data_IF_474034636995
#
_entry.id   IF_474034636995
#
_cell.length_a   1.000
_cell.length_b   1.000
_cell.length_c   1.000
_cell.angle_alpha   90.00
_cell.angle_beta   90.00
_cell.angle_gamma   90.00
#
_symmetry.space_group_name_H-M   'P 1'
#
loop_
_entity.id
_entity.type
_entity.pdbx_description
1 polymer ?
#
# COMPACT_ATOMS: atom_id res chain seq x y z
N UNK A 1 -5.26 7.67 -18.06
CA UNK A 1 -5.76 8.42 -17.06
C UNK A 1 -5.62 7.89 -15.49
N UNK A 2 -5.26 7.97 -14.43
CA UNK A 2 -5.42 7.52 -13.08
C UNK A 2 -6.82 8.30 -12.05
N UNK A 3 -7.48 7.64 -11.80
CA UNK A 3 -8.81 8.06 -10.54
C UNK A 3 -9.33 7.44 -9.53
N UNK A 4 -9.11 8.13 -8.54
CA UNK A 4 -9.42 7.35 -7.39
C UNK A 4 -10.73 8.00 -6.74
N UNK A 5 -11.45 7.28 -5.50
CA UNK A 5 -12.20 7.38 -4.76
C UNK A 5 -12.39 6.51 -3.56
N UNK A 6 -12.52 7.26 -2.06
CA UNK A 6 -13.11 6.25 -0.81
C UNK A 6 -13.45 5.37 -1.64
N UNK A 7 -13.51 3.77 -0.60
CA UNK A 7 -14.09 2.77 -0.34
C UNK A 7 -14.91 2.89 0.60
N UNK A 8 -16.04 2.37 0.41
CA UNK A 8 -17.10 1.60 1.09
C UNK A 8 -16.65 0.75 2.55
N UNK A 9 -15.27 0.35 2.17
CA UNK A 9 -14.43 -0.34 3.22
C UNK A 9 -13.63 1.02 3.70
N UNK A 10 -13.69 1.05 5.21
CA UNK A 10 -13.33 2.01 5.61
C UNK A 10 -11.63 1.93 5.79
N UNK A 11 -11.20 2.90 4.99
CA UNK A 11 -9.80 3.44 5.05
C UNK A 11 -9.11 3.06 3.60
N UNK A 12 -9.93 2.06 2.90
CA UNK A 12 -9.52 0.86 1.71
C UNK A 12 -9.69 2.37 0.38
N UNK A 13 -9.21 2.78 -0.57
CA UNK A 13 -9.81 3.22 -2.08
C UNK A 13 -9.67 2.36 -3.49
N UNK A 14 -10.41 2.66 -3.51
CA UNK A 14 -10.78 2.31 -4.75
C UNK A 14 -10.29 3.30 -6.14
N UNK A 15 -9.48 2.45 -7.40
CA UNK A 15 -8.79 3.04 -8.39
C UNK A 15 -8.84 2.84 -9.37
N UNK A 16 -9.00 3.46 -10.31
CA UNK A 16 -8.77 2.61 -11.90
C UNK A 16 -7.29 3.63 -12.61
N UNK A 17 -6.57 3.29 -13.70
CA UNK A 17 -5.61 3.52 -14.12
C UNK A 17 -5.65 3.24 -15.93
N UNK A 18 -5.68 3.69 -16.73
CA UNK A 18 -5.54 3.70 -18.26
C UNK A 18 -5.06 4.12 -18.67
N UNK A 19 -3.42 3.46 -18.75
CA UNK A 19 -2.52 4.16 -19.35
C UNK A 19 -2.81 4.55 -20.79
N UNK A 20 -2.35 6.11 -21.14
CA UNK A 20 -2.67 6.28 -22.81
C UNK A 20 -1.47 6.36 -23.41
N UNK A 21 -0.45 5.17 -22.96
CA UNK A 21 0.57 4.78 -23.90
C UNK A 21 1.50 4.07 -23.17
N UNK A 22 2.63 2.76 -24.04
CA UNK A 22 3.62 2.18 -22.80
C UNK A 22 4.55 3.29 -22.27
N UNK A 23 4.65 2.95 -20.70
CA UNK A 23 4.94 3.86 -20.11
C UNK A 23 5.87 3.14 -18.90
N UNK A 24 6.59 3.36 -18.33
CA UNK A 24 7.23 2.78 -16.88
C UNK A 24 6.37 3.41 -15.76
N UNK A 25 5.19 2.49 -15.01
CA UNK A 25 4.59 3.04 -13.71
C UNK A 25 5.83 2.62 -12.49
N UNK A 26 6.13 3.93 -11.95
CA UNK A 26 6.74 3.55 -10.77
C UNK A 26 5.44 3.62 -9.28
N UNK A 27 5.79 2.71 -8.86
CA UNK A 27 5.24 2.57 -7.22
C UNK A 27 5.78 2.63 -6.10
N UNK A 28 5.63 3.73 -5.49
CA UNK A 28 6.38 3.57 -4.50
C UNK A 28 5.75 2.75 -3.47
N UNK A 29 6.45 2.43 -1.70
CA UNK A 29 6.30 1.97 -1.13
C UNK A 29 5.21 3.05 -0.33
N UNK A 30 4.25 2.74 0.16
CA UNK A 30 3.22 3.09 0.99
C UNK A 30 2.48 2.57 2.12
N UNK A 31 3.07 1.19 2.24
CA UNK A 31 2.39 0.02 3.74
C UNK A 31 0.74 -0.50 3.09
N UNK A 32 0.92 -0.23 2.03
CA UNK A 32 -0.53 -0.49 1.27
C UNK A 32 -0.21 -1.95 0.82
N UNK A 33 -1.71 -2.83 0.54
CA UNK A 33 -1.40 -3.76 -0.11
C UNK A 33 -2.86 -3.31 -1.65
N UNK A 34 -2.70 -3.93 -1.94
CA UNK A 34 -3.59 -3.90 -3.38
C UNK A 34 -4.00 -5.39 -4.33
N UNK A 35 -5.62 -5.23 -4.06
CA UNK A 35 -6.59 -6.23 -4.87
C UNK A 35 -6.30 -5.70 -6.04
N UNK A 36 -6.16 -6.35 -7.59
CA UNK A 36 -5.99 -5.73 -8.58
C UNK A 36 -6.69 -6.91 -9.76
N UNK A 37 -7.71 -5.60 -10.52
CA UNK A 37 -8.06 -6.51 -11.63
C UNK A 37 -7.54 -6.15 -12.70
N UNK A 38 -6.92 -6.59 -13.45
CA UNK A 38 -6.53 -6.19 -15.40
C UNK A 38 -6.73 -7.57 -16.53
N UNK A 39 -6.93 -7.16 -17.59
CA UNK A 39 -7.32 -8.37 -18.59
C UNK A 39 -8.24 -9.42 -17.85
N UNK A 40 -9.11 -9.76 -17.71
CA UNK A 40 -9.78 -10.49 -16.61
C UNK A 40 -9.14 -11.24 -15.37
N UNK A 41 -7.98 -11.14 -15.07
CA UNK A 41 -6.80 -11.76 -13.94
C UNK A 41 -7.62 -10.71 -13.06
N UNK A 42 -6.99 -11.49 -11.81
CA UNK A 42 -7.36 -11.21 -10.13
C UNK A 42 -5.83 -11.21 -9.63
N UNK A 43 -5.43 -9.95 -9.32
CA UNK A 43 -3.74 -10.23 -8.72
C UNK A 43 -3.63 -9.27 -7.34
N UNK A 44 -2.68 -10.04 -6.92
CA UNK A 44 -2.69 -8.97 -5.53
C UNK A 44 -1.23 -8.68 -5.58
N UNK A 45 -1.01 -7.01 -5.23
CA UNK A 45 0.01 -6.38 -5.38
C UNK A 45 0.52 -6.44 -3.55
N UNK A 46 1.83 -7.25 -3.05
CA UNK A 46 2.13 -7.13 -2.05
C UNK A 46 3.03 -6.19 -1.76
N UNK A 47 3.35 -5.98 0.11
CA UNK A 47 3.56 -4.20 0.28
C UNK A 47 5.22 -4.73 0.18
N UNK A 48 5.35 -3.43 -0.69
CA UNK A 48 6.86 -3.16 -1.16
C UNK A 48 7.82 -2.15 -0.05
N UNK A 49 9.00 -2.88 -0.58
CA UNK A 49 10.43 -2.30 0.66
C UNK A 49 10.88 -1.11 -0.62
N UNK A 50 10.87 -1.13 -1.25
CA UNK A 50 11.62 -0.52 -2.93
C UNK A 50 10.57 0.13 -3.67
N UNK A 51 10.61 0.93 -4.46
CA UNK A 51 9.86 1.09 -5.68
C UNK A 51 9.74 -0.03 -6.70
N UNK A 52 8.79 -0.25 -6.68
CA UNK A 52 7.92 -1.49 -7.92
C UNK A 52 8.64 -0.89 -9.37
N UNK A 53 8.58 -1.24 -10.38
CA UNK A 53 8.41 -0.44 -11.43
C UNK A 53 8.04 -1.79 -12.32
N UNK A 54 6.71 -0.96 -12.97
CA UNK A 54 5.64 -1.85 -13.91
C UNK A 54 6.11 -1.47 -14.68
N UNK A 55 6.68 -2.71 -16.02
CA UNK A 55 7.01 -2.61 -17.29
C UNK A 55 5.97 -2.37 -18.24
N UNK A 56 4.81 -2.09 -17.85
CA UNK A 56 3.93 -1.18 -18.65
C UNK A 56 2.91 -2.38 -19.25
N UNK A 57 2.12 -3.25 -18.55
CA UNK A 57 1.01 -4.27 -18.58
C UNK A 57 0.03 -3.79 -19.40
N UNK A 58 -0.19 -4.29 -21.15
CA UNK A 58 -1.67 -3.28 -21.72
C UNK A 58 -2.54 -3.52 -20.75
N UNK A 59 -3.29 -2.58 -21.24
CA UNK A 59 -4.75 -2.25 -20.53
C UNK A 59 -4.86 -1.43 -19.96
N UNK A 60 -6.51 -1.54 -19.23
CA UNK A 60 -6.88 -0.81 -18.23
C UNK A 60 -6.60 -1.56 -16.70
N UNK A 61 -6.23 -0.98 -15.92
CA UNK A 61 -6.28 -1.77 -14.10
C UNK A 61 -7.42 -0.79 -13.45
N UNK A 62 -7.55 -1.72 -12.87
CA UNK A 62 -8.90 -1.28 -11.63
C UNK A 62 -7.99 -2.04 -10.22
N UNK A 63 -8.14 -0.83 -9.06
CA UNK A 63 -7.72 -1.49 -7.74
C UNK A 63 -8.29 -1.40 -6.72
N UNK A 64 -8.41 -2.61 -5.99
CA UNK A 64 -9.15 -1.97 -4.29
C UNK A 64 -7.08 -2.25 -3.79
N UNK A 65 -6.96 -0.63 -3.23
CA UNK A 65 -6.00 -0.47 -2.26
C UNK A 65 -6.12 -0.58 -0.70
N UNK A 66 -6.10 -1.64 -0.17
CA UNK A 66 -6.69 -1.60 1.29
C UNK A 66 -5.81 -0.96 2.10
N UNK A 67 -5.94 0.01 3.05
CA UNK A 67 -5.29 0.48 4.36
C UNK A 67 -4.11 -0.80 4.98
N UNK A 68 -2.92 0.07 5.30
CA UNK A 68 -2.27 -0.41 5.92
C UNK A 68 -2.33 -1.68 7.00
N UNK A 69 -2.23 -2.97 6.64
CA UNK A 69 -2.55 -4.08 8.08
C UNK A 69 -3.79 -4.34 7.45
N UNK A 70 -5.03 -3.83 6.72
CA UNK A 70 -5.99 -4.61 5.97
C UNK A 70 -5.97 -5.98 5.22
N UNK A 71 -5.07 -5.69 4.26
CA UNK A 71 -5.49 -6.72 3.70
C UNK A 71 -4.76 -8.52 3.75
N UNK A 72 -4.18 -8.55 5.02
CA UNK A 72 -3.89 -10.22 5.09
C UNK A 72 -5.11 -10.80 5.93
N UNK A 73 -5.53 -9.92 6.33
CA UNK A 73 -7.43 -10.84 7.11
C UNK A 73 -8.16 -10.98 5.94
N UNK A 74 -8.05 -10.43 4.51
CA UNK A 74 -8.96 -11.09 3.42
C UNK A 74 -8.12 -11.92 2.69
N UNK A 75 -7.43 -12.00 2.94
CA UNK A 75 -6.08 -12.90 1.65
C UNK A 75 -6.13 -14.15 2.23
N UNK A 76 -6.30 -14.04 3.46
CA UNK A 76 -5.91 -15.24 4.61
C UNK A 76 -4.34 -15.65 4.52
N UNK A 77 -3.52 -14.93 4.09
CA UNK A 77 -2.34 -14.85 4.54
C UNK A 77 -0.96 -13.81 4.74
N UNK A 78 0.12 -13.65 5.99
CA UNK A 78 0.55 -12.59 6.49
C UNK A 78 1.25 -12.08 5.55
N UNK A 79 1.17 -10.75 5.33
CA UNK A 79 1.87 -9.61 4.26
C UNK A 79 3.37 -10.37 4.14
N UNK A 80 3.92 -10.40 4.80
CA UNK A 80 5.58 -10.98 4.38
C UNK A 80 5.47 -11.69 3.40
N UNK A 81 4.58 -13.13 3.39
CA UNK A 81 4.90 -14.02 2.18
C UNK A 81 4.87 -13.43 0.85
N UNK A 82 4.20 -12.33 0.94
CA UNK A 82 4.16 -11.19 -0.63
C UNK A 82 4.32 -9.83 -0.37
N UNK A 83 6.03 -10.02 0.29
CA UNK A 83 6.48 -8.68 0.61
C UNK A 83 6.80 -8.86 -0.85
N UNK A 84 7.43 -7.32 -1.45
CA UNK A 84 7.64 -6.90 -3.15
C UNK A 84 7.33 -8.13 -4.01
N UNK A 85 6.46 -8.90 -4.08
CA UNK A 85 5.61 -9.87 -4.69
C UNK A 85 4.24 -8.78 -5.17
N UNK A 86 4.05 -9.42 -6.68
CA UNK A 86 2.81 -9.56 -7.41
C UNK A 86 2.38 -10.63 -7.56
N UNK A 87 1.35 -11.44 -7.38
CA UNK A 87 1.08 -12.92 -7.40
C UNK A 87 -0.37 -12.73 -7.99
N UNK A 88 -0.93 -13.76 -8.75
CA UNK A 88 -2.21 -14.26 -9.30
C UNK A 88 -2.90 -13.98 -7.77
N UNK A 89 -4.33 -14.17 -7.74
CA UNK A 89 -5.23 -14.54 -6.86
C UNK A 89 -5.25 -16.35 -6.05
N UNK A 90 -5.26 -16.46 -7.41
CA UNK A 90 -5.37 -18.20 -7.94
C UNK A 90 -4.08 -18.68 -6.94
N UNK A 91 -3.08 -18.38 -6.73
CA UNK A 91 -1.89 -18.64 -5.80
C UNK A 91 -2.27 -18.85 -4.72
N UNK A 92 -3.06 -18.08 -4.04
CA UNK A 92 -3.40 -17.78 -2.79
C UNK A 92 -4.82 -18.92 -2.28
N UNK A 93 -6.11 -18.58 -3.29
CA UNK A 93 -7.29 -19.29 -2.94
C UNK A 93 -7.51 -20.27 -4.23
N UNK A 94 -8.51 -21.32 -4.05
CA UNK A 94 -8.92 -22.16 -4.91
C UNK A 94 -9.28 -21.38 -6.29
N UNK A 95 -8.90 -22.02 -7.46
CA UNK A 95 -9.40 -21.44 -8.65
C UNK A 95 -10.79 -21.51 -8.69
N UNK A 96 -11.23 -22.00 -8.10
CA UNK A 96 -12.97 -22.21 -8.18
C UNK A 96 -13.36 -21.00 -7.85
N UNK A 97 -12.66 -20.74 -6.62
CA UNK A 97 -13.09 -19.46 -5.86
C UNK A 97 -13.12 -18.43 -6.93
N UNK A 98 -11.47 -17.94 -7.53
CA UNK A 98 -11.11 -16.86 -8.07
C UNK A 98 -11.86 -16.90 -9.44
N UNK A 99 -11.99 -17.86 -9.89
CA UNK A 99 -13.13 -17.71 -11.04
C UNK A 99 -14.11 -17.24 -10.84
N UNK A 100 -15.06 -17.67 -10.05
CA UNK A 100 -16.40 -17.01 -9.29
C UNK A 100 -16.13 -15.55 -9.18
N UNK A 101 -15.66 -15.04 -8.44
CA UNK A 101 -14.74 -13.78 -8.22
C UNK A 101 -15.13 -12.49 -9.61
N UNK A 102 -13.60 -12.99 -10.19
CA UNK A 102 -13.18 -12.79 -11.25
C UNK A 102 -14.84 -12.21 -12.59
N UNK A 103 -15.10 -13.61 -12.64
CA UNK A 103 -16.45 -13.18 -13.24
C UNK A 103 -17.37 -12.10 -12.52
N UNK A 104 -17.61 -12.09 -11.17
CA UNK A 104 -18.82 -11.31 -11.23
C UNK A 104 -17.86 -9.48 -10.78
N UNK A 105 -16.68 -9.38 -10.96
CA UNK A 105 -16.25 -8.46 -11.31
C UNK A 105 -16.67 -7.85 -12.53
N UNK A 106 -16.20 -8.99 -13.58
CA UNK A 106 -16.34 -8.77 -15.30
C UNK A 106 -17.69 -8.58 -15.46
N UNK A 107 -19.03 -8.76 -14.64
CA UNK A 107 -20.08 -9.10 -14.79
C UNK A 107 -20.90 -7.16 -14.21
N UNK A 108 -19.91 -6.46 -13.27
CA UNK A 108 -20.19 -5.30 -12.76
C UNK A 108 -20.06 -4.58 -13.76
N UNK A 109 -20.89 -3.14 -14.03
CA UNK A 109 -20.85 -1.89 -14.45
C UNK A 109 -19.52 -1.55 -14.81
N UNK A 110 -18.90 -1.66 -13.50
CA UNK A 110 -17.47 -1.35 -13.72
C UNK A 110 -16.66 -2.23 -12.83
N UNK A 111 -15.11 -2.13 -13.49
CA UNK A 111 -14.32 -3.10 -12.57
C UNK A 111 -13.64 -2.76 -10.87
N UNK A 112 -13.81 -1.33 -10.88
CA UNK A 112 -13.87 -1.10 -9.66
C UNK A 112 -14.27 -1.35 -8.59
N UNK A 113 -15.66 -1.46 -9.01
CA UNK A 113 -17.25 -1.43 -8.24
C UNK A 113 -17.33 -2.38 -7.97
N UNK A 114 -16.87 -3.65 -9.09
CA UNK A 114 -16.88 -5.07 -8.81
C UNK A 114 -15.81 -5.42 -7.87
N UNK A 115 -14.64 -4.78 -7.88
CA UNK A 115 -13.43 -5.19 -6.93
C UNK A 115 -14.00 -4.98 -5.06
N UNK A 116 -14.79 -4.09 -5.20
CA UNK A 116 -15.25 -3.42 -4.04
C UNK A 116 -16.34 -4.09 -3.55
N UNK A 117 -17.23 -4.81 -4.35
CA UNK A 117 -18.41 -5.65 -3.79
C UNK A 117 -17.36 -6.81 -3.24
N UNK A 118 -16.67 -7.77 -4.22
CA UNK A 118 -16.08 -8.81 -3.53
C UNK A 118 -15.14 -8.50 -2.34
N UNK A 119 -14.85 -7.22 -1.92
CA UNK A 119 -13.87 -7.51 -1.13
C UNK A 119 -15.01 -6.85 0.57
N UNK A 120 -16.02 -6.20 0.14
CA UNK A 120 -17.57 -6.17 1.14
C UNK A 120 -18.00 -7.16 1.35
N UNK A 121 -18.18 -8.24 0.35
CA UNK A 121 -18.57 -9.51 0.40
C UNK A 121 -18.05 -10.12 1.43
N UNK A 122 -16.69 -10.02 1.09
CA UNK A 122 -15.91 -10.65 2.41
C UNK A 122 -15.51 -10.58 3.68
N UNK A 123 -15.98 -9.12 3.57
CA UNK A 123 -15.67 -8.24 5.22
C UNK A 123 -17.04 -8.87 5.98
N UNK A 124 -17.83 -9.01 5.33
CA UNK A 124 -19.13 -9.42 6.39
C UNK A 124 -19.20 -10.61 6.57
N UNK A 125 -18.33 -11.34 6.12
CA UNK A 125 -17.88 -12.81 6.29
C UNK A 125 -16.79 -12.67 7.58
N UNK A 126 -15.94 -11.45 7.60
CA UNK A 126 -14.85 -11.48 9.07
C UNK A 126 -15.55 -10.69 9.65
N UNK A 127 -14.81 -10.93 10.81
CA UNK A 127 -14.93 -10.26 12.30
C UNK A 127 -14.47 -8.81 11.88
N UNK A 128 -14.69 -7.66 13.35
CA UNK A 128 -13.70 -6.65 13.58
C UNK A 128 -12.59 -6.46 12.95
N UNK A 129 -11.90 -5.83 11.81
CA UNK A 129 -10.63 -5.66 12.03
C UNK A 129 -10.13 -5.55 13.20
N UNK A 130 -8.62 -5.90 13.29
CA UNK A 130 -8.10 -5.90 14.84
C UNK A 130 -7.55 -3.63 15.23
N UNK A 131 -8.31 -3.22 15.71
CA UNK A 131 -8.02 -1.28 16.24
C UNK A 131 -6.57 -1.84 16.37
N UNK A 132 -6.16 -2.39 16.66
CA UNK A 132 -4.39 -1.98 17.20
C UNK A 132 -3.23 -1.80 16.22
N UNK A 133 -3.60 -2.44 14.72
CA UNK A 133 -3.44 -2.17 13.32
C UNK A 133 -3.14 -0.53 12.89
N UNK A 134 -3.96 -0.51 13.00
CA UNK A 134 -5.15 0.87 12.82
C UNK A 134 -3.87 2.44 13.89
N UNK A 135 -3.85 1.88 15.27
CA UNK A 135 -3.26 2.58 16.16
C UNK A 135 -1.87 2.67 15.55
N UNK A 136 -1.13 1.73 15.50
CA UNK A 136 0.22 1.41 15.18
C UNK A 136 0.61 2.30 13.94
N UNK A 137 -0.04 2.12 12.75
CA UNK A 137 -0.37 3.08 11.52
C UNK A 137 -0.10 4.71 11.89
N UNK A 138 -1.57 5.00 12.59
CA UNK A 138 -1.63 6.50 12.99
C UNK A 138 -0.48 6.66 13.47
N UNK A 139 0.07 6.14 14.81
CA UNK A 139 1.16 6.47 15.33
C UNK A 139 2.46 7.10 14.88
N UNK A 140 3.09 5.93 13.95
CA UNK A 140 4.23 6.00 13.24
C UNK A 140 3.89 6.89 12.36
N UNK A 141 2.78 7.20 11.48
CA UNK A 141 2.36 8.03 10.81
C UNK A 141 2.39 9.32 11.16
N UNK A 142 1.82 9.92 12.14
CA UNK A 142 2.17 10.84 12.73
C UNK A 142 4.24 10.95 13.41
N UNK A 143 4.76 9.98 13.05
CA UNK A 143 6.31 10.59 13.49
C UNK A 143 6.68 9.82 14.94
N UNK A 144 5.81 9.27 15.67
CA UNK A 144 6.13 8.88 16.95
C UNK A 144 7.27 7.57 16.87
N UNK A 145 8.47 7.86 17.61
CA UNK A 145 9.46 6.76 17.53
C UNK A 145 8.47 5.27 17.81
N UNK A 146 9.24 4.06 17.34
CA UNK A 146 8.99 2.79 17.65
C UNK A 146 8.38 2.31 18.69
N UNK A 147 9.37 2.41 19.74
CA UNK A 147 9.26 2.45 21.43
C UNK A 147 8.12 2.83 21.92
N UNK A 148 8.06 4.70 21.93
CA UNK A 148 6.90 5.03 22.10
C UNK A 148 5.46 4.51 21.69
N UNK A 149 5.48 4.13 20.49
CA UNK A 149 4.32 3.57 19.91
C UNK A 149 4.23 2.22 20.75
N UNK A 150 5.53 1.11 20.92
CA UNK A 150 5.06 0.33 21.60
C UNK A 150 4.30 0.17 23.23
N UNK A 151 4.86 1.55 23.94
CA UNK A 151 4.82 1.64 25.54
C UNK A 151 3.11 2.07 25.09
N UNK A 152 2.77 2.81 24.36
CA UNK A 152 0.99 3.27 24.39
C UNK A 152 0.48 2.04 24.15
N UNK A 153 0.50 1.14 23.54
CA UNK A 153 -0.25 0.05 23.06
C UNK A 153 0.06 -0.99 23.97
N UNK A 154 0.65 -0.65 24.81
CA UNK A 154 0.83 -1.95 25.97
C UNK A 154 1.57 -3.04 25.23
N UNK A 155 2.31 -3.20 24.10
CA UNK A 155 3.17 -3.97 23.28
C UNK A 155 4.42 -4.30 23.72
N UNK A 156 5.13 -5.23 23.83
CA UNK A 156 6.68 -5.42 24.15
C UNK A 156 6.98 -5.04 22.65
N UNK A 157 8.29 -4.68 22.31
CA UNK A 157 9.16 -4.69 21.09
C UNK A 157 8.76 -5.47 20.23
N UNK A 158 9.43 -7.05 20.83
CA UNK A 158 8.90 -8.11 20.47
C UNK A 158 7.28 -8.27 19.51
N UNK A 159 6.26 -7.78 20.47
CA UNK A 159 4.65 -8.57 19.86
C UNK A 159 5.00 -7.11 18.72
N UNK A 160 5.73 -6.01 19.18
CA UNK A 160 4.68 -5.08 17.96
C UNK A 160 5.70 -5.31 16.76
N UNK A 161 7.27 -6.23 16.89
CA UNK A 161 7.79 -6.31 15.14
C UNK A 161 6.74 -7.93 14.66
N UNK A 162 6.86 -8.46 15.39
CA UNK A 162 5.64 -9.80 14.77
C UNK A 162 4.52 -9.22 14.41
N UNK A 163 3.19 -8.72 15.32
CA UNK A 163 2.55 -7.82 14.23
C UNK A 163 2.82 -7.06 13.18
N UNK A 164 3.73 -6.27 13.20
CA UNK A 164 3.83 -5.87 11.82
C UNK A 164 4.61 -6.19 10.71
N UNK A 165 5.15 -7.76 10.79
CA UNK A 165 5.74 -8.51 9.87
C UNK A 165 4.25 -8.86 9.67
N UNK A 166 3.55 -9.85 10.23
CA UNK A 166 1.60 -10.22 9.68
C UNK A 166 1.11 -9.44 8.46
N UNK A 167 1.01 -7.76 9.70
CA UNK A 167 0.40 -6.89 8.77
C UNK A 167 0.98 -6.13 7.77
N UNK A 168 1.86 -5.33 7.69
CA UNK A 168 2.81 -4.40 6.64
C UNK A 168 4.06 -5.20 6.17
N UNK A 169 3.94 -6.45 6.28
CA UNK A 169 5.49 -7.43 5.61
C UNK A 169 6.38 -7.17 6.15
N UNK A 170 6.79 -6.15 6.95
CA UNK A 170 7.64 -5.76 7.33
C UNK A 170 7.81 -5.08 8.84
N UNK A 171 8.51 -4.54 9.88
CA UNK A 171 9.41 -4.44 10.84
C UNK A 171 8.59 -2.70 10.74
N UNK A 172 8.18 -2.72 12.39
CA UNK A 172 7.70 -1.01 12.63
C UNK A 172 9.01 -0.15 12.28
N UNK A 173 9.69 -0.32 12.18
CA UNK A 173 11.24 1.04 11.70
C UNK A 173 11.04 0.94 10.42
N UNK A 174 10.72 -0.02 9.43
CA UNK A 174 10.62 0.20 7.94
C UNK A 174 8.81 0.46 7.50
N UNK A 175 8.20 0.06 8.51
CA UNK A 175 6.77 1.01 8.22
C UNK A 175 6.97 2.52 9.03
N UNK A 176 7.40 2.70 9.55
CA UNK A 176 7.74 4.39 9.89
C UNK A 176 8.63 4.81 9.19
N UNK A 177 9.53 4.33 8.32
CA UNK A 177 10.64 4.70 7.19
C UNK A 177 9.22 5.01 5.84
N UNK A 178 8.95 4.11 5.72
CA UNK A 178 7.88 4.09 4.25
C UNK A 178 6.87 5.35 4.79
N UNK A 179 6.21 5.58 5.77
CA UNK A 179 5.13 6.32 6.00
C UNK A 179 5.87 7.99 6.01
N UNK A 180 7.12 8.45 6.44
CA UNK A 180 8.05 9.20 6.73
C UNK A 180 8.29 9.78 5.40
N UNK A 181 8.69 8.84 4.22
CA UNK A 181 8.76 8.78 3.27
C UNK A 181 7.15 9.67 2.61
N UNK A 182 6.69 9.06 2.50
CA UNK A 182 5.16 9.54 1.87
C UNK A 182 4.30 11.02 2.56
N UNK A 183 4.69 11.06 3.81
CA UNK A 183 4.50 12.74 4.29
C UNK A 183 5.36 13.67 3.39
N UNK A 184 7.24 13.31 3.45
CA UNK A 184 7.63 13.92 2.72
C UNK A 184 7.69 13.96 1.38
N UNK A 185 6.96 13.05 0.45
CA UNK A 185 6.88 13.13 -0.97
C UNK A 185 6.06 14.33 -0.95
N UNK A 186 4.61 14.18 -0.25
CA UNK A 186 3.63 15.26 -0.14
C UNK A 186 4.13 16.87 -0.04
N UNK A 187 4.53 16.65 0.78
CA UNK A 187 4.96 18.50 0.94
C UNK A 187 5.79 18.14 0.00
N UNK A 188 6.56 18.02 -0.52
CA UNK A 188 8.02 18.38 -1.49
C UNK A 188 6.37 18.35 -2.87
N UNK A 189 5.81 17.78 -2.79
CA UNK A 189 5.27 18.46 -4.25
C UNK A 189 4.17 19.28 -4.03
N UNK A 190 3.82 19.45 -3.11
CA UNK A 190 2.93 20.37 -2.35
C UNK A 190 3.75 22.11 -2.39
N UNK A 191 5.18 21.70 -3.07
CA UNK A 191 6.45 22.99 -2.99
C UNK A 191 6.97 23.61 -1.93
N UNK A 192 6.85 22.97 -0.82
CA UNK A 192 7.31 22.82 0.08
C UNK A 192 9.29 22.54 0.26
N UNK A 193 9.73 23.40 0.41
CA UNK A 193 11.80 23.48 -0.08
C UNK A 193 12.07 21.95 0.48
N UNK A 194 13.18 21.64 -0.05
CA UNK A 194 13.53 20.32 0.87
C UNK A 194 14.21 20.30 1.98
N UNK A 195 15.07 21.08 2.03
CA UNK A 195 15.44 21.47 3.59
C UNK A 195 14.13 21.48 5.16
N UNK A 196 13.14 21.98 4.42
CA UNK A 196 12.02 22.33 5.33
C UNK A 196 11.10 21.07 5.24
N UNK A 197 11.17 20.18 4.39
CA UNK A 197 10.02 18.99 4.24
C UNK A 197 11.39 18.21 4.95
N UNK A 198 12.44 18.08 4.72
CA UNK A 198 13.27 17.37 5.97
C UNK A 198 13.07 17.30 7.24
N UNK A 199 12.88 18.89 7.92
CA UNK A 199 12.93 19.59 8.91
C UNK A 199 11.02 18.75 9.90
N UNK A 200 10.55 18.98 9.09
CA UNK A 200 8.98 18.67 9.21
C UNK A 200 8.64 17.24 9.58
N UNK A 201 9.11 16.46 8.70
CA UNK A 201 8.71 15.01 8.57
C UNK A 201 9.88 14.28 9.35
N UNK A 202 10.62 14.88 10.45
CA UNK A 202 11.66 13.98 10.80
C UNK A 202 13.05 13.21 10.32
N UNK A 203 13.40 13.89 8.88
CA UNK A 203 14.71 13.93 8.86
C UNK A 203 15.77 14.65 9.29
N UNK A 204 16.86 14.45 9.51
CA UNK A 204 18.44 14.79 9.81
C UNK A 204 18.22 16.05 9.16
N UNK A 205 18.29 16.54 8.21
CA UNK A 205 18.84 17.37 7.20
C UNK A 205 18.72 16.64 5.70
N UNK A 206 18.08 17.39 4.65
CA UNK A 206 17.87 17.22 2.91
C UNK A 206 19.04 15.92 2.94
N UNK A 207 20.08 15.96 3.01
CA UNK A 207 21.24 14.45 2.64
C UNK A 207 20.27 13.20 3.19
N UNK A 208 19.89 13.66 4.57
CA UNK A 208 18.96 12.31 4.81
C UNK A 208 18.20 11.79 4.06
N UNK A 209 17.18 13.18 3.75
CA UNK A 209 16.09 13.17 3.04
C UNK A 209 15.97 12.09 1.76
N UNK A 210 17.51 12.79 0.72
CA UNK A 210 17.82 12.71 -0.85
C UNK A 210 17.93 11.03 -0.43
N UNK A 211 19.19 10.56 0.58
CA UNK A 211 19.25 8.99 0.83
C UNK A 211 17.96 8.34 0.83
N UNK A 212 17.28 8.88 1.29
CA UNK A 212 16.19 7.64 2.30
C UNK A 212 14.83 7.71 0.68
N UNK A 213 14.97 9.22 0.04
CA UNK A 213 14.04 8.66 -1.52
C UNK A 213 14.82 7.80 -2.17
N UNK A 214 16.45 7.98 -2.14
CA UNK A 214 16.79 7.41 -3.53
C UNK A 214 16.97 5.86 -3.20
N UNK A 215 17.37 5.27 -1.92
CA UNK A 215 17.28 4.04 -1.60
C UNK A 215 15.60 3.28 -1.86
N UNK A 216 14.55 4.04 -1.47
CA UNK A 216 13.20 3.70 -1.37
C UNK A 216 12.26 3.49 -2.69
N UNK A 217 13.10 5.04 -3.24
CA UNK A 217 12.47 5.34 -4.63
C UNK A 217 13.32 4.66 -6.05
N UNK A 218 14.27 4.40 -5.84
CA UNK A 218 15.77 4.07 -6.46
C UNK A 218 15.67 5.25 -7.73
N UNK A 219 15.76 6.63 -7.27
CA UNK A 219 15.78 7.90 -8.25
C UNK A 219 16.01 8.91 -7.21
N UNK A 220 16.99 10.02 -8.05
CA UNK A 220 16.85 11.04 -6.71
C UNK A 220 15.73 11.79 -6.55
N UNK A 221 15.44 12.56 -5.70
CA UNK A 221 14.15 13.32 -5.49
C UNK A 221 13.38 14.57 -6.30
N UNK A 222 14.86 14.84 -7.18
CA UNK A 222 14.42 16.46 -7.96
C UNK A 222 13.22 15.42 -9.48
N UNK A 223 14.59 13.77 -9.58
CA UNK A 223 14.12 13.50 -10.45
C UNK A 223 12.42 12.53 -10.56
N UNK A 224 12.33 11.97 -9.27
CA UNK A 224 10.97 11.60 -8.67
C UNK A 224 10.01 12.71 -8.73
N UNK A 225 9.83 13.69 -8.98
CA UNK A 225 9.14 15.34 -8.71
C UNK A 225 8.96 15.65 -9.72
N UNK A 226 10.21 15.66 -10.68
CA UNK A 226 9.99 16.43 -12.27
C UNK A 226 9.72 15.36 -13.11
N UNK A 227 9.28 13.94 -12.96
CA UNK A 227 8.57 13.31 -14.08
C UNK A 227 7.25 13.25 -13.92
N UNK A 228 6.44 14.38 -13.99
CA UNK A 228 5.06 14.44 -14.09
C UNK A 228 4.38 14.56 -16.02
#
# INVERSE_FOLDING_TARGET
>A
MYVERASRLRGAVVWTNSPSGPGTGRILPDGCMDLLWNDGRLMVAGPDTHAYVDEGAPGGWAGLRFFPGQAPAFLGVPAHALRDRRVELAELWSPAVVRRLTARVNAAGDRASGLEEVVLGRAAELGRPDPVLRRIVDALDAGRPVGATADELGLGARQLHRRSLAAFGYGPKTLARVLRLQRALALARDGVPYAETAARTGYADQAHLARDVRELAGLPLGELLGGR
#
